data_IF_153797625391
#
_entry.id   IF_153797625391
#
_cell.length_a   1.000
_cell.length_b   1.000
_cell.length_c   1.000
_cell.angle_alpha   90.00
_cell.angle_beta   90.00
_cell.angle_gamma   90.00
#
_symmetry.space_group_name_H-M   'P 1'
#
loop_
_entity.id
_entity.type
_entity.pdbx_description
1 polymer ?
#
# COMPACT_ATOMS: atom_id res chain seq x y z
N UNK A 1 -1.88 13.00 -12.75
CA UNK A 1 -2.41 13.02 -11.49
C UNK A 1 -2.97 11.74 -11.36
N UNK A 2 -2.08 11.15 -10.08
CA UNK A 2 -2.66 9.38 -9.65
C UNK A 2 -4.30 9.78 -9.14
N UNK A 3 -4.85 8.48 -10.01
CA UNK A 3 -5.89 8.21 -9.62
C UNK A 3 -6.53 7.16 -8.93
N UNK A 4 -7.19 6.96 -8.04
CA UNK A 4 -7.65 5.87 -7.32
C UNK A 4 -8.71 4.96 -8.21
N UNK A 5 -8.08 3.62 -7.76
CA UNK A 5 -8.73 2.59 -8.70
C UNK A 5 -9.31 1.58 -7.70
N UNK A 6 -10.46 0.88 -8.90
CA UNK A 6 -11.47 -0.21 -8.17
C UNK A 6 -10.59 -1.62 -8.76
N UNK A 7 -10.45 -1.75 -6.90
CA UNK A 7 -9.85 -3.49 -7.04
C UNK A 7 -9.96 -4.36 -8.69
N UNK A 8 -11.47 -4.60 -8.34
CA UNK A 8 -12.46 -5.00 -9.25
C UNK A 8 -12.26 -4.84 -10.71
N UNK A 9 -12.23 -3.31 -11.22
CA UNK A 9 -11.43 -2.99 -12.32
C UNK A 9 -9.92 -3.09 -12.27
N UNK A 10 -9.09 -3.35 -11.74
CA UNK A 10 -7.33 -3.61 -11.77
C UNK A 10 -7.49 -5.22 -12.29
N UNK A 11 -8.34 -5.74 -11.81
CA UNK A 11 -8.16 -7.62 -11.75
C UNK A 11 -8.58 -8.10 -12.93
N UNK A 12 -9.96 -7.46 -13.53
CA UNK A 12 -10.51 -7.45 -14.42
C UNK A 12 -9.89 -7.16 -16.15
N UNK A 13 -9.34 -5.65 -15.68
CA UNK A 13 -8.45 -5.38 -16.62
C UNK A 13 -7.00 -6.06 -16.84
N UNK A 14 -6.30 -6.49 -16.38
CA UNK A 14 -5.65 -7.69 -16.05
C UNK A 14 -5.65 -9.01 -16.98
N UNK A 15 -6.62 -9.37 -16.62
CA UNK A 15 -7.28 -11.21 -17.13
C UNK A 15 -7.77 -10.67 -18.42
N UNK A 16 -8.53 -9.32 -19.23
CA UNK A 16 -9.44 -9.57 -19.94
C UNK A 16 -8.89 -8.77 -20.99
N UNK A 17 -7.85 -7.97 -20.44
CA UNK A 17 -7.20 -7.08 -21.79
C UNK A 17 -6.11 -7.63 -21.91
N UNK A 18 -5.78 -7.15 -23.66
CA UNK A 18 -4.22 -7.28 -24.59
C UNK A 18 -3.38 -6.87 -23.42
N UNK A 19 -2.00 -7.33 -23.78
CA UNK A 19 -1.39 -6.24 -22.51
C UNK A 19 -0.31 -5.23 -23.25
N UNK A 20 -0.46 -4.96 -24.35
CA UNK A 20 -0.65 -3.55 -24.67
C UNK A 20 -1.70 -2.43 -23.87
N UNK A 21 -3.31 -3.25 -24.25
CA UNK A 21 -4.33 -2.14 -23.56
C UNK A 21 -3.71 -2.77 -21.96
N UNK A 22 -3.47 -3.21 -21.07
CA UNK A 22 -3.06 -3.10 -20.36
C UNK A 22 -2.02 -2.59 -19.46
N UNK A 23 -0.89 -2.47 -20.16
CA UNK A 23 0.13 -1.38 -20.21
C UNK A 23 -0.39 0.32 -20.22
N UNK A 24 -1.00 0.28 -21.63
CA UNK A 24 -2.08 1.79 -21.18
C UNK A 24 -2.65 2.57 -20.26
N UNK A 25 -3.65 0.99 -19.53
CA UNK A 25 -3.84 0.97 -18.13
C UNK A 25 -3.39 1.91 -17.21
N UNK A 26 -1.81 0.74 -16.89
CA UNK A 26 -0.75 1.17 -15.94
C UNK A 26 -0.33 2.40 -16.27
N UNK A 27 -0.04 2.60 -16.90
CA UNK A 27 0.43 4.65 -17.22
C UNK A 27 -0.90 5.40 -17.24
N UNK A 28 -2.31 5.16 -17.26
CA UNK A 28 -3.34 5.91 -17.27
C UNK A 28 -3.64 6.21 -15.80
N UNK A 29 -3.29 5.61 -14.84
CA UNK A 29 -3.52 5.27 -13.60
C UNK A 29 -2.03 5.63 -13.14
N UNK A 30 -1.03 5.73 -13.67
CA UNK A 30 0.08 5.91 -12.74
C UNK A 30 0.93 5.23 -11.48
N UNK A 31 0.66 4.02 -12.25
CA UNK A 31 1.51 2.98 -11.31
C UNK A 31 2.10 1.56 -12.50
N UNK A 32 3.22 1.10 -11.66
CA UNK A 32 3.34 -0.10 -12.59
C UNK A 32 3.88 -1.41 -11.26
N UNK A 33 3.32 -2.37 -12.15
CA UNK A 33 3.02 -3.44 -11.13
C UNK A 33 3.25 -4.86 -11.82
N UNK A 34 3.93 -5.93 -11.35
CA UNK A 34 4.21 -7.04 -12.45
C UNK A 34 2.50 -7.93 -11.90
N UNK A 35 2.43 -8.80 -13.03
CA UNK A 35 2.42 -10.08 -13.06
C UNK A 35 1.31 -10.85 -11.99
N UNK A 36 2.64 -10.86 -11.26
CA UNK A 36 2.73 -11.84 -9.81
C UNK A 36 2.23 -10.87 -9.08
N UNK A 37 2.30 -9.87 -8.99
CA UNK A 37 1.68 -8.99 -7.69
C UNK A 37 0.21 -8.53 -8.12
N UNK A 38 -0.14 -8.33 -9.24
CA UNK A 38 -1.19 -8.30 -9.72
C UNK A 38 -2.13 -9.58 -9.73
N UNK A 39 -1.57 -10.83 -9.52
CA UNK A 39 -2.15 -12.24 -8.83
C UNK A 39 -2.57 -12.26 -7.95
N UNK A 40 -1.25 -11.84 -6.54
CA UNK A 40 -1.46 -11.44 -5.19
C UNK A 40 -2.61 -10.94 -4.71
N UNK A 41 -2.59 -9.96 -5.18
CA UNK A 41 -3.78 -8.54 -5.20
C UNK A 41 -5.62 -9.38 -5.21
N UNK A 42 -4.94 -10.55 -7.05
CA UNK A 42 -6.44 -10.76 -7.04
C UNK A 42 -6.83 -12.29 -6.36
N UNK A 43 -5.50 -12.51 -5.37
CA UNK A 43 -6.31 -13.88 -4.16
C UNK A 43 -6.22 -13.13 -2.83
N UNK A 44 -5.67 -11.55 -2.69
CA UNK A 44 -6.35 -10.97 -1.48
C UNK A 44 -7.97 -10.42 -1.73
N UNK A 45 -8.36 -10.14 -2.32
CA UNK A 45 -9.86 -9.81 -3.15
C UNK A 45 -10.59 -11.54 -2.44
N UNK A 46 -9.97 -11.90 -3.21
CA UNK A 46 -10.81 -13.87 -3.20
C UNK A 46 -11.11 -13.88 -1.62
N UNK A 47 -10.45 -13.04 -0.44
CA UNK A 47 -10.95 -13.34 0.85
C UNK A 47 -11.60 -12.83 1.07
N UNK A 48 -12.35 -11.50 0.68
CA UNK A 48 -13.18 -10.69 1.26
C UNK A 48 -14.77 -10.40 0.40
N UNK A 49 -15.51 -10.42 1.45
CA UNK A 49 -16.84 -10.83 0.80
C UNK A 49 -17.67 -9.49 1.52
N UNK A 50 -17.57 -8.48 0.75
CA UNK A 50 -18.21 -7.26 0.73
C UNK A 50 -18.53 -6.90 -0.60
N UNK A 51 -19.57 -6.22 -0.35
CA UNK A 51 -20.63 -5.46 -1.65
C UNK A 51 -19.09 -5.15 -2.60
N UNK A 52 -19.15 -5.18 -3.94
CA UNK A 52 -17.89 -4.39 -4.60
C UNK A 52 -17.88 -3.13 -4.21
N UNK A 53 -18.91 -2.29 -4.40
CA UNK A 53 -18.77 -0.93 -3.77
C UNK A 53 -17.45 -0.34 -3.13
N UNK A 54 -16.94 -1.56 -2.00
CA UNK A 54 -16.30 -1.03 -0.98
C UNK A 54 -14.71 -1.47 -1.23
N UNK A 55 -14.49 -2.27 -2.63
CA UNK A 55 -13.16 -2.18 -3.28
C UNK A 55 -12.81 -1.42 -3.72
N UNK A 56 -13.69 -0.45 -3.89
CA UNK A 56 -13.10 1.25 -4.74
C UNK A 56 -12.19 1.84 -3.95
N UNK A 57 -11.88 2.98 -4.41
CA UNK A 57 -10.68 3.75 -4.44
C UNK A 57 -9.41 3.67 -3.96
N UNK A 58 -8.75 2.40 -3.95
CA UNK A 58 -7.51 2.33 -3.89
C UNK A 58 -6.47 2.97 -4.71
N UNK A 59 -5.07 3.59 -4.03
CA UNK A 59 -4.37 4.20 -4.99
C UNK A 59 -3.15 3.21 -4.64
N UNK A 60 -2.76 2.26 -6.11
CA UNK A 60 -2.16 0.87 -6.24
C UNK A 60 -0.80 1.52 -6.88
N UNK A 61 0.39 0.84 -5.81
CA UNK A 61 1.44 1.38 -6.57
C UNK A 61 2.12 3.24 -5.94
N UNK A 62 1.89 3.38 -4.66
CA UNK A 62 1.68 4.54 -4.63
C UNK A 62 3.52 4.70 -4.35
N UNK A 63 3.86 5.56 -4.92
CA UNK A 63 5.36 6.35 -4.52
C UNK A 63 5.22 7.73 -4.18
N UNK A 64 5.58 7.95 -3.26
CA UNK A 64 5.65 9.61 -2.80
C UNK A 64 6.64 9.91 -3.51
N UNK A 65 6.54 11.17 -4.39
CA UNK A 65 7.22 12.08 -4.89
C UNK A 65 8.59 12.77 -3.98
N UNK A 66 9.67 12.41 -4.62
CA UNK A 66 11.04 13.20 -4.50
C UNK A 66 11.24 12.46 -3.41
N UNK A 67 10.54 10.87 -2.70
CA UNK A 67 10.95 10.10 -1.80
C UNK A 67 11.05 8.51 -2.52
N UNK A 68 11.62 7.94 -1.72
CA UNK A 68 12.39 6.37 -2.49
C UNK A 68 11.39 5.74 -1.31
N UNK A 69 9.86 5.79 -1.25
CA UNK A 69 9.03 5.34 -0.29
C UNK A 69 7.58 5.09 -1.38
N UNK A 70 7.34 3.63 -2.00
CA UNK A 70 6.30 2.84 -2.34
C UNK A 70 5.25 2.14 -1.42
N UNK A 71 3.96 2.30 -1.73
CA UNK A 71 3.18 1.30 -1.24
C UNK A 71 1.97 0.62 -2.04
N UNK A 72 2.08 -0.49 -1.71
CA UNK A 72 1.28 -1.20 -3.19
C UNK A 72 -0.08 -1.21 -2.51
N UNK A 73 -0.84 -0.75 -1.94
CA UNK A 73 -2.27 -0.51 -1.73
C UNK A 73 -2.40 0.87 -0.12
N UNK A 74 -3.48 1.62 -0.97
CA UNK A 74 -3.26 3.04 0.15
C UNK A 74 -4.61 3.19 -0.84
N UNK A 75 -5.66 3.25 0.99
CA UNK A 75 -6.80 4.03 0.64
C UNK A 75 -7.24 5.22 1.54
N UNK A 76 -7.34 6.68 1.41
CA UNK A 76 -7.66 7.19 2.34
C UNK A 76 -9.30 7.58 3.15
N UNK A 77 -9.21 7.80 4.05
CA UNK A 77 -10.59 8.33 4.58
C UNK A 77 -10.81 9.49 5.89
N UNK A 78 -11.80 9.54 5.91
CA UNK A 78 -11.68 11.01 7.37
C UNK A 78 -11.27 10.79 8.47
N UNK A 79 -11.58 9.03 8.84
CA UNK A 79 -11.37 8.47 9.90
C UNK A 79 -9.93 7.87 10.39
N UNK A 80 -9.74 7.14 8.88
CA UNK A 80 -8.02 6.64 8.95
C UNK A 80 -8.11 5.88 7.63
N UNK A 81 -6.44 5.85 7.59
CA UNK A 81 -5.76 5.79 6.28
C UNK A 81 -5.43 4.01 6.20
N UNK A 82 -5.97 3.30 5.26
CA UNK A 82 -5.76 1.99 5.17
C UNK A 82 -5.18 1.54 4.00
N UNK A 83 -3.81 0.99 4.45
CA UNK A 83 -2.40 0.60 4.14
C UNK A 83 -2.44 -0.69 3.75
N UNK A 84 -2.21 -1.65 2.40
CA UNK A 84 -2.05 -3.10 2.84
C UNK A 84 -0.82 -3.08 1.79
N UNK A 85 -0.30 -3.89 2.50
CA UNK A 85 1.64 -4.52 1.72
C UNK A 85 1.03 -5.79 0.80
N UNK A 86 1.78 -6.67 -0.13
CA UNK A 86 1.60 -7.62 -0.93
C UNK A 86 2.83 -8.41 -0.60
N UNK A 87 3.11 -9.67 -0.53
CA UNK A 87 4.02 -10.24 0.33
C UNK A 87 3.56 -11.50 -0.44
N UNK A 88 4.66 -12.44 -1.64
CA UNK A 88 4.61 -13.94 -1.58
C UNK A 88 4.95 -14.47 -0.83
N UNK A 89 5.77 -14.19 -0.20
CA UNK A 89 6.18 -14.97 1.53
C UNK A 89 6.25 -13.96 2.20
N UNK A 90 5.82 -14.69 3.35
CA UNK A 90 6.27 -14.25 4.72
C UNK A 90 7.86 -13.95 4.76
N UNK A 91 8.63 -12.80 5.74
CA UNK A 91 9.71 -12.59 6.31
C UNK A 91 8.99 -11.46 7.44
N UNK A 92 8.73 -11.74 8.65
CA UNK A 92 7.65 -10.93 9.34
C UNK A 92 8.54 -10.00 10.44
N UNK A 93 10.33 -10.15 10.35
CA UNK A 93 10.94 -8.76 10.37
C UNK A 93 10.95 -8.22 9.76
N UNK A 94 11.07 -7.99 8.23
CA UNK A 94 10.84 -7.45 7.42
C UNK A 94 9.22 -6.73 6.73
N UNK A 95 8.61 -7.15 7.11
CA UNK A 95 7.26 -7.16 6.47
C UNK A 95 6.92 -6.03 8.10
N UNK A 96 7.11 -6.13 9.34
CA UNK A 96 6.82 -5.46 10.86
C UNK A 96 7.72 -4.13 9.89
N UNK A 97 9.21 -3.59 10.31
CA UNK A 97 9.83 -2.64 9.26
C UNK A 97 9.25 -2.05 8.24
N UNK A 98 8.44 -2.59 7.72
CA UNK A 98 8.10 -1.97 6.58
C UNK A 98 6.77 -1.18 6.91
N UNK A 99 6.07 -1.67 7.51
CA UNK A 99 4.42 -1.57 8.49
C UNK A 99 5.12 -0.46 9.41
N UNK A 100 5.91 -0.20 10.30
CA UNK A 100 6.21 0.99 11.10
C UNK A 100 6.79 2.28 10.17
N UNK A 101 7.97 1.75 9.17
CA UNK A 101 8.12 3.00 8.26
C UNK A 101 6.80 3.54 7.48
N UNK A 102 6.08 2.49 7.00
CA UNK A 102 4.96 3.28 6.37
C UNK A 102 3.83 4.08 7.24
N UNK A 103 3.86 3.61 8.71
CA UNK A 103 3.01 3.98 9.90
C UNK A 103 3.51 5.60 10.10
N UNK A 104 5.31 5.77 9.62
CA UNK A 104 6.15 7.18 10.10
C UNK A 104 5.11 8.31 8.92
N UNK A 105 5.43 7.70 7.59
CA UNK A 105 4.63 8.58 5.97
C UNK A 105 3.79 8.77 6.38
N UNK A 106 2.77 7.97 6.94
CA UNK A 106 1.04 8.09 6.76
C UNK A 106 0.89 9.01 8.53
N UNK A 107 1.73 8.77 9.19
CA UNK A 107 1.47 10.00 10.04
C UNK A 107 1.13 10.84 10.57
N UNK A 108 2.26 11.65 9.42
CA UNK A 108 2.42 13.04 8.88
C UNK A 108 0.61 14.06 9.02
N UNK A 109 0.07 12.62 8.09
CA UNK A 109 -1.16 13.20 7.57
C UNK A 109 -1.62 13.72 8.83
N UNK A 110 -1.47 13.49 10.09
CA UNK A 110 -2.22 13.61 11.09
C UNK A 110 -3.62 12.83 11.29
N UNK A 111 -3.59 11.71 10.64
CA UNK A 111 -4.74 10.40 10.80
C UNK A 111 -4.12 9.22 11.51
N UNK A 112 -4.97 8.22 11.54
CA UNK A 112 -4.94 6.88 11.96
C UNK A 112 -4.43 6.43 10.66
N UNK A 113 -3.93 5.38 11.12
CA UNK A 113 -3.59 4.23 10.51
C UNK A 113 -4.52 3.09 10.82
N UNK A 114 -4.19 2.28 9.85
CA UNK A 114 -4.00 0.65 9.79
C UNK A 114 -3.46 -0.03 8.50
N UNK A 115 -3.01 -0.45 8.75
CA UNK A 115 -1.46 -1.07 8.52
C UNK A 115 -1.24 -2.91 8.27
N UNK A 116 -1.64 -3.16 6.70
CA UNK A 116 -1.75 -4.60 6.53
C UNK A 116 -0.76 -5.02 5.68
N UNK A 117 -0.45 -6.61 6.06
CA UNK A 117 0.33 -7.07 4.63
C UNK A 117 -0.34 -8.64 5.30
N UNK A 118 -0.54 -8.72 3.59
CA UNK A 118 -1.32 -10.00 3.05
C UNK A 118 -0.17 -10.70 2.43
N UNK A 119 -0.27 -12.12 3.13
CA UNK A 119 0.96 -12.89 2.59
C UNK A 119 0.40 -14.14 1.73
N UNK A 120 0.54 -13.87 0.46
CA UNK A 120 -0.17 -15.26 -0.88
C UNK A 120 -0.11 -16.47 -0.89
N UNK A 121 1.36 -16.89 -0.30
CA UNK A 121 1.81 -18.22 -0.03
C UNK A 121 0.86 -18.87 1.24
N UNK A 122 1.11 -18.68 2.28
CA UNK A 122 0.10 -18.57 3.10
C UNK A 122 -1.37 -18.13 3.22
N UNK A 123 -1.74 -17.69 2.22
CA UNK A 123 -3.26 -16.93 2.74
C UNK A 123 -3.89 -16.01 3.59
N UNK A 124 -2.79 -15.19 4.57
CA UNK A 124 -2.89 -14.91 5.65
C UNK A 124 -2.92 -13.57 5.89
N UNK A 125 -2.82 -12.89 6.24
CA UNK A 125 -3.08 -11.46 6.83
C UNK A 125 -3.01 -11.15 8.07
N UNK A 126 -2.06 -9.96 8.01
CA UNK A 126 -0.67 -9.28 9.24
C UNK A 126 -1.17 -7.85 9.72
N UNK A 127 -1.84 -7.65 10.89
CA UNK A 127 -2.21 -6.59 11.64
C UNK A 127 -0.33 -5.75 12.03
N UNK A 128 -0.33 -4.40 11.92
CA UNK A 128 0.67 -3.67 12.63
C UNK A 128 -0.27 -2.93 13.42
N UNK A 129 -0.11 -2.87 14.63
CA UNK A 129 -0.90 -2.58 15.70
C UNK A 129 -0.40 -1.13 16.22
N UNK A 130 -0.84 -0.51 17.20
CA UNK A 130 -0.64 1.27 18.14
C UNK A 130 0.36 0.42 18.86
N UNK A 131 0.55 -0.44 18.96
CA UNK A 131 2.20 -0.70 19.98
C UNK A 131 3.29 -0.97 18.95
N UNK A 132 2.70 -1.39 17.69
CA UNK A 132 3.90 -1.64 16.34
C UNK A 132 4.17 -3.07 16.79
N UNK A 133 3.33 -3.81 17.27
CA UNK A 133 3.10 -5.60 17.28
C UNK A 133 2.63 -5.94 15.90
N UNK A 134 3.38 -6.91 14.99
CA UNK A 134 2.95 -7.27 14.16
C UNK A 134 2.20 -8.57 14.17
N UNK A 135 1.13 -8.55 14.05
CA UNK A 135 0.37 -10.25 14.53
C UNK A 135 -0.48 -10.64 13.88
N UNK A 136 -0.56 -11.84 13.32
CA UNK A 136 -2.29 -12.38 12.90
C UNK A 136 -3.28 -11.79 12.88
N UNK A 137 -3.96 -11.58 12.07
CA UNK A 137 -5.89 -11.08 11.71
C UNK A 137 -6.17 -11.64 10.69
N UNK A 138 -7.48 -11.59 11.17
CA UNK A 138 -8.60 -11.75 10.00
C UNK A 138 -9.15 -11.31 8.82
N UNK A 139 -9.70 -11.21 7.71
CA UNK A 139 -9.99 -11.23 6.64
C UNK A 139 -11.23 -9.78 7.21
N UNK A 140 -12.02 -11.08 8.19
CA UNK A 140 -13.49 -10.20 8.69
C UNK A 140 -12.66 -8.67 9.64
N UNK A 141 -12.03 -8.55 10.20
CA UNK A 141 -11.37 -7.70 11.11
C UNK A 141 -10.93 -6.22 9.54
N UNK A 142 -10.61 -6.55 8.74
CA UNK A 142 -10.24 -5.75 7.39
C UNK A 142 -11.70 -5.20 6.45
N UNK A 143 -12.48 -6.23 6.38
CA UNK A 143 -13.79 -5.84 5.52
C UNK A 143 -14.77 -4.68 6.84
N UNK A 144 -14.31 -5.43 8.06
CA UNK A 144 -14.99 -4.50 8.87
C UNK A 144 -14.38 -3.26 8.74
N UNK A 145 -13.63 -2.69 8.71
CA UNK A 145 -12.48 -1.48 8.83
C UNK A 145 -12.83 -0.85 7.20
N UNK A 146 -12.90 -1.71 6.13
CA UNK A 146 -13.28 -1.35 4.98
C UNK A 146 -14.60 -0.76 4.61
N UNK A 147 -15.55 -1.08 5.01
CA UNK A 147 -17.40 -1.01 5.05
C UNK A 147 -17.36 0.26 5.95
N UNK A 148 -16.51 0.36 7.33
CA UNK A 148 -16.43 1.35 7.73
C UNK A 148 -16.16 2.51 7.67
N UNK A 149 -14.98 2.67 7.08
CA UNK A 149 -14.02 3.84 6.56
C UNK A 149 -15.30 5.28 5.62
N UNK A 150 -15.09 6.24 5.82
CA UNK A 150 -15.31 7.49 5.82
C UNK A 150 -14.97 7.90 4.39
N UNK A 151 -14.65 7.45 3.25
CA UNK A 151 -14.54 7.92 1.52
C UNK A 151 -13.97 9.52 1.77
N UNK A 152 -12.38 9.28 2.05
CA UNK A 152 -11.82 11.10 1.87
C UNK A 152 -11.12 11.18 0.25
N UNK A 153 -12.11 12.05 -0.43
CA UNK A 153 -11.72 12.12 -2.02
C UNK A 153 -10.48 13.02 -2.04
N UNK A 154 -9.24 13.18 -3.16
CA UNK A 154 -8.84 13.63 -2.72
C UNK A 154 -8.21 14.12 -4.66
N UNK A 155 -7.90 15.49 -5.38
CA UNK A 155 -7.43 15.67 -6.49
C UNK A 155 -6.36 15.60 -6.80
N UNK A 156 -5.21 15.57 -5.93
CA UNK A 156 -4.30 15.25 -6.19
C UNK A 156 -3.57 14.73 -4.84
N UNK A 157 -3.11 13.58 -4.98
CA UNK A 157 -2.51 12.71 -3.07
C UNK A 157 -0.71 13.21 -3.14
N UNK A 158 -0.27 13.58 -4.28
CA UNK A 158 0.85 14.14 -4.05
C UNK A 158 1.05 15.45 -3.19
N UNK A 159 -0.02 16.11 -3.22
CA UNK A 159 -0.06 17.55 -2.42
C UNK A 159 0.15 17.25 -0.98
N UNK A 160 -0.60 15.37 -0.55
CA UNK A 160 -0.62 15.52 0.61
C UNK A 160 0.49 14.95 1.50
N UNK A 161 1.78 15.14 0.70
CA UNK A 161 3.02 14.94 1.58
C UNK A 161 4.20 15.78 1.25
N UNK A 162 4.53 16.27 1.89
CA UNK A 162 5.77 17.76 1.78
C UNK A 162 7.08 16.80 2.57
N UNK A 163 7.99 17.00 1.30
CA UNK A 163 9.08 16.43 1.36
C UNK A 163 10.38 16.45 2.43
N UNK A 164 9.75 17.75 2.65
CA UNK A 164 10.77 18.66 3.73
C UNK A 164 10.37 17.98 5.38
N UNK A 165 9.32 17.39 5.20
CA UNK A 165 8.96 16.63 6.88
C UNK A 165 9.86 15.17 6.53
N UNK A 166 10.24 14.59 5.41
CA UNK A 166 10.69 13.48 5.49
C UNK A 166 12.48 13.49 5.38
N UNK A 167 12.98 14.65 5.86
CA UNK A 167 14.72 14.89 5.15
C UNK A 167 15.74 14.51 6.12
N UNK A 168 14.96 14.17 7.53
CA UNK A 168 15.23 13.58 8.20
C UNK A 168 14.87 12.62 8.76
N UNK A 169 13.69 11.51 8.23
CA UNK A 169 13.52 10.88 8.70
C UNK A 169 14.66 9.88 9.03
N UNK A 170 14.45 8.86 10.00
CA UNK A 170 15.76 7.90 10.65
C UNK A 170 15.16 6.82 9.10
N UNK A 171 14.46 6.81 8.34
CA UNK A 171 14.83 5.28 7.65
C UNK A 171 15.29 6.04 6.51
N UNK A 172 15.74 7.25 5.93
CA UNK A 172 16.42 7.70 5.11
C UNK A 172 17.98 7.52 4.96
N UNK A 173 18.55 7.24 6.34
CA UNK A 173 19.85 6.66 6.45
C UNK A 173 19.84 4.96 6.60
N UNK A 174 18.99 4.31 7.22
CA UNK A 174 18.62 2.90 7.25
C UNK A 174 19.28 2.29 5.72
N UNK A 175 18.19 2.89 4.80
CA UNK A 175 18.28 2.56 3.35
C UNK A 175 19.64 3.07 3.02
N UNK A 176 20.02 4.17 2.91
CA UNK A 176 21.43 4.09 2.53
C UNK A 176 22.78 2.98 3.24
N UNK A 177 22.44 3.04 4.25
CA UNK A 177 23.74 2.14 4.91
C UNK A 177 22.97 0.49 4.17
N UNK A 178 22.09 0.11 4.08
CA UNK A 178 21.88 -1.03 3.48
C UNK A 178 22.10 -1.49 1.85
N UNK A 179 21.95 -0.51 1.22
CA UNK A 179 22.34 -0.26 -0.35
C UNK A 179 23.80 -0.10 -0.54
N UNK A 180 24.93 -0.14 0.97
CA UNK A 180 26.19 0.07 0.52
C UNK A 180 26.50 1.43 -0.03
N UNK A 181 26.02 2.64 0.23
CA UNK A 181 26.40 4.09 -0.28
C UNK A 181 27.27 5.07 0.33
N UNK A 182 27.56 4.24 1.38
CA UNK A 182 28.79 4.67 2.37
C UNK A 182 30.00 4.67 0.95
N UNK A 183 30.08 5.76 0.51
CA UNK A 183 32.26 6.04 0.05
C UNK A 183 32.50 6.82 1.20
N UNK A 184 33.21 6.41 1.95
CA UNK A 184 33.81 6.57 3.24
C UNK A 184 34.78 8.13 2.42
N UNK A 185 34.23 9.19 3.22
CA UNK A 185 35.04 10.11 3.15
C UNK A 185 35.99 10.41 4.68
N UNK A 186 36.99 9.50 3.72
CA UNK A 186 38.25 10.00 4.84
C UNK A 186 39.61 10.16 4.11
#
# INVERSE_FOLDING_TARGET
MRKPIDLNSLISSYKDLPTENFNFFQNFFSFSMRDDEIDQIASFTDNISVESKYLGYFYVGYKIPQIDKEFDLLRFGKDYIINVEIKTKLNEEKARMQLVKNKYYLSSLGKKTKLFTYVAEENSLYLLDDDELFQPTDFSTFELLLVSQKLEHHTNIDDLFDPSEFLLSPFNDCDRFISGSYSSLY
#
